data_IF_052416021144
#
_entry.id   IF_052416021144
#
_cell.length_a   1.000
_cell.length_b   1.000
_cell.length_c   1.000
_cell.angle_alpha   90.00
_cell.angle_beta   90.00
_cell.angle_gamma   90.00
#
_symmetry.space_group_name_H-M   'P 1'
#
loop_
_entity.id
_entity.type
_entity.pdbx_description
1 polymer ?
#
# COMPACT_ATOMS: atom_id res chain seq x y z
N UNK A 1 -17.60 11.87 -0.92
CA UNK A 1 -16.37 11.49 -1.11
C UNK A 1 -16.39 9.61 -0.90
N UNK A 2 -15.59 9.62 -1.49
CA UNK A 2 -15.52 7.66 -1.56
C UNK A 2 -14.71 7.59 -0.15
N UNK A 3 -13.85 7.94 0.08
CA UNK A 3 -13.01 7.48 1.21
C UNK A 3 -13.21 8.19 2.21
N UNK A 4 -13.79 7.17 2.90
CA UNK A 4 -15.15 7.29 4.55
C UNK A 4 -14.00 6.90 5.56
N UNK A 5 -14.02 7.52 6.69
CA UNK A 5 -13.35 6.51 7.83
C UNK A 5 -13.59 5.24 7.86
N UNK A 6 -14.21 4.60 7.67
CA UNK A 6 -14.97 3.26 8.08
C UNK A 6 -14.44 2.40 6.23
N UNK A 7 -14.07 3.11 5.47
CA UNK A 7 -13.75 2.15 4.24
C UNK A 7 -11.65 2.55 4.46
N UNK A 8 -11.62 3.47 5.17
CA UNK A 8 -10.18 3.54 5.53
C UNK A 8 -9.65 2.79 6.21
N UNK A 9 -11.08 2.52 7.83
CA UNK A 9 -10.58 0.92 8.55
C UNK A 9 -10.33 -0.35 7.92
N UNK A 10 -11.33 -0.47 6.56
CA UNK A 10 -11.66 -2.06 5.91
C UNK A 10 -10.40 -2.07 5.16
N UNK A 11 -9.48 -0.48 4.44
CA UNK A 11 -8.87 -0.90 3.70
C UNK A 11 -7.14 -1.07 4.24
N UNK A 12 -7.37 -0.52 5.37
CA UNK A 12 -6.07 -0.67 6.43
C UNK A 12 -5.87 -2.46 6.54
N UNK A 13 -7.50 -3.12 7.14
CA UNK A 13 -7.12 -4.29 7.63
C UNK A 13 -7.01 -5.42 6.61
N UNK A 14 -7.37 -4.95 5.19
CA UNK A 14 -7.71 -5.52 4.39
C UNK A 14 -5.85 -5.65 3.36
N UNK A 15 -5.10 -4.49 3.53
CA UNK A 15 -3.29 -4.29 2.92
C UNK A 15 -2.81 -5.18 4.57
N UNK A 16 -2.89 -5.21 5.59
CA UNK A 16 -2.23 -5.54 7.27
C UNK A 16 -2.52 -7.31 6.53
N UNK A 17 -3.80 -7.96 6.25
CA UNK A 17 -3.60 -9.20 6.38
C UNK A 17 -3.32 -9.51 5.03
N UNK A 18 -2.86 -8.63 4.09
CA UNK A 18 -2.14 -9.48 2.93
C UNK A 18 -0.77 -9.39 3.25
N UNK A 19 -0.63 -8.23 4.07
CA UNK A 19 1.22 -8.38 3.96
C UNK A 19 1.54 -9.83 5.34
N UNK A 20 0.50 -9.79 6.36
CA UNK A 20 0.33 -10.94 7.29
C UNK A 20 0.79 -12.75 6.98
N UNK A 21 -0.51 -12.69 5.86
CA UNK A 21 0.00 -13.48 4.71
C UNK A 21 1.16 -13.81 3.83
N UNK A 22 1.23 -12.82 3.42
CA UNK A 22 2.83 -13.18 2.80
C UNK A 22 3.71 -13.75 3.71
N UNK A 23 3.77 -12.77 5.11
CA UNK A 23 5.20 -13.34 6.40
C UNK A 23 4.56 -14.54 6.60
N UNK A 24 3.23 -15.21 6.33
CA UNK A 24 2.76 -16.74 6.89
C UNK A 24 3.77 -17.74 5.90
N UNK A 25 3.93 -17.14 4.37
CA UNK A 25 3.83 -18.22 3.13
C UNK A 25 5.75 -17.87 3.42
N UNK A 26 6.05 -17.42 4.24
CA UNK A 26 7.72 -17.00 4.61
C UNK A 26 8.09 -16.51 3.28
N UNK A 27 7.37 -15.13 2.82
CA UNK A 27 7.72 -13.98 1.59
C UNK A 27 8.08 -13.30 2.57
N UNK A 28 9.31 -12.19 1.98
CA UNK A 28 10.14 -11.62 2.77
C UNK A 28 9.79 -9.95 1.89
N UNK A 29 9.76 -10.34 0.75
CA UNK A 29 9.42 -8.40 0.41
C UNK A 29 8.47 -8.46 -0.49
N UNK A 30 8.29 -6.96 -0.99
CA UNK A 30 6.72 -6.59 -1.69
C UNK A 30 7.58 -6.07 -2.68
N UNK A 31 7.53 -6.15 -4.03
CA UNK A 31 7.72 -4.69 -4.88
C UNK A 31 6.83 -3.09 -4.81
N UNK A 32 7.37 -2.66 -5.04
CA UNK A 32 6.88 -1.08 -4.76
C UNK A 32 5.10 -1.15 -6.16
N UNK A 33 5.33 -1.55 -7.37
CA UNK A 33 4.52 -1.77 -8.29
C UNK A 33 3.25 -2.74 -7.56
N UNK A 34 4.05 -4.04 -7.79
CA UNK A 34 2.98 -4.72 -6.87
C UNK A 34 2.27 -4.48 -5.47
N UNK A 35 3.02 -3.82 -4.86
CA UNK A 35 2.00 -3.10 -3.24
C UNK A 35 1.06 -2.37 -4.21
N UNK A 36 1.18 -0.99 -4.99
CA UNK A 36 0.56 -0.15 -6.16
C UNK A 36 -0.28 -0.65 -6.48
N UNK A 37 -0.19 -2.15 -7.27
CA UNK A 37 -1.51 -2.95 -7.91
C UNK A 37 -2.71 -3.44 -6.91
N UNK A 38 -1.96 -4.11 -5.61
CA UNK A 38 -2.90 -4.51 -4.28
C UNK A 38 -3.47 -3.23 -3.81
N UNK A 39 -3.01 -2.25 -3.44
CA UNK A 39 -3.73 -1.08 -2.70
C UNK A 39 -5.14 -0.58 -3.64
N UNK A 40 -4.76 -0.74 -5.28
CA UNK A 40 -5.24 0.19 -6.09
C UNK A 40 -6.70 -0.65 -6.12
N UNK A 41 -6.63 -2.45 -6.41
CA UNK A 41 -7.46 -2.93 -6.46
C UNK A 41 -7.99 -2.91 -5.51
N UNK A 42 -7.51 -3.08 -4.18
CA UNK A 42 -8.33 -3.18 -2.98
C UNK A 42 -9.57 -1.96 -3.01
N UNK A 43 -9.05 -0.58 -2.98
CA UNK A 43 -9.16 0.82 -2.87
C UNK A 43 -10.37 0.40 -4.04
N UNK A 44 -10.44 0.12 -5.14
CA UNK A 44 -11.58 0.08 -6.06
C UNK A 44 -12.58 -0.79 -5.98
N UNK A 45 -12.14 -2.14 -4.90
CA UNK A 45 -13.58 -2.86 -4.23
C UNK A 45 -14.14 -1.89 -3.10
N UNK A 46 -13.57 -1.46 -2.47
CA UNK A 46 -14.32 -0.86 -1.12
C UNK A 46 -14.93 0.39 -1.61
N UNK A 47 -14.21 1.28 -2.00
CA UNK A 47 -14.60 2.83 -2.31
C UNK A 47 -15.25 3.22 -3.85
N UNK A 48 -14.72 2.45 -4.49
CA UNK A 48 -15.60 2.35 -5.85
C UNK A 48 -14.48 2.78 -7.30
N UNK A 49 -14.85 2.57 -8.22
CA UNK A 49 -13.90 3.10 -9.23
C UNK A 49 -13.19 4.69 -9.29
N UNK A 50 -11.81 5.01 -9.79
CA UNK A 50 -10.94 6.18 -9.55
C UNK A 50 -11.34 6.70 -11.06
N UNK A 51 -11.91 7.72 -11.34
CA UNK A 51 -12.38 7.93 -12.59
C UNK A 51 -11.91 9.40 -12.86
N UNK A 52 -11.76 10.42 -12.08
CA UNK A 52 -11.13 11.84 -12.92
C UNK A 52 -9.57 11.77 -11.96
N UNK A 53 -9.02 13.04 -12.77
CA UNK A 53 -7.38 13.23 -12.27
C UNK A 53 -7.46 13.44 -10.86
N UNK A 54 -8.34 14.62 -10.09
CA UNK A 54 -8.69 14.48 -9.06
C UNK A 54 -8.44 13.23 -7.97
N UNK A 55 -9.23 12.59 -8.18
CA UNK A 55 -9.74 11.20 -7.48
C UNK A 55 -8.22 10.57 -7.48
N UNK A 56 -7.44 10.25 -8.18
CA UNK A 56 -6.13 9.78 -8.60
C UNK A 56 -5.38 10.52 -7.75
N UNK A 57 -4.97 11.87 -7.82
CA UNK A 57 -4.36 12.54 -6.27
C UNK A 57 -4.74 12.19 -5.28
N UNK A 58 -5.93 12.20 -4.76
CA UNK A 58 -6.63 11.95 -3.88
C UNK A 58 -6.18 10.62 -3.61
N UNK A 59 -6.15 9.57 -4.63
CA UNK A 59 -5.84 7.90 -4.27
C UNK A 59 -4.43 8.17 -3.91
N UNK A 60 -3.52 8.33 -4.64
CA UNK A 60 -2.09 8.62 -4.10
C UNK A 60 -1.55 9.05 -3.16
N UNK A 61 -2.58 9.97 -2.37
CA UNK A 61 -2.26 10.37 -1.15
C UNK A 61 -2.65 9.60 -0.13
N UNK A 62 -3.77 8.52 -0.50
CA UNK A 62 -4.36 7.73 0.65
C UNK A 62 -3.37 6.43 0.42
N UNK A 63 -2.68 6.11 -0.96
CA UNK A 63 -1.64 5.10 -0.87
C UNK A 63 -0.21 5.41 -0.12
N UNK A 64 0.34 6.35 -0.38
CA UNK A 64 1.35 6.56 0.56
C UNK A 64 0.85 6.65 2.16
N UNK A 65 -0.15 7.16 2.27
CA UNK A 65 -0.59 7.49 4.11
C UNK A 65 -0.62 6.21 4.26
N UNK A 66 -0.94 4.95 3.72
CA UNK A 66 -0.87 3.35 4.06
C UNK A 66 -0.17 2.74 4.10
N UNK A 67 1.21 2.66 3.11
CA UNK A 67 2.43 2.86 2.90
C UNK A 67 2.94 2.94 4.60
N UNK A 68 3.23 4.54 4.95
CA UNK A 68 3.58 4.48 6.34
C UNK A 68 2.79 3.81 7.31
N UNK A 69 1.64 4.36 7.56
CA UNK A 69 1.57 3.50 8.68
C UNK A 69 1.07 1.58 8.60
N UNK A 70 1.30 1.13 7.88
CA UNK A 70 1.86 -0.14 7.72
C UNK A 70 3.67 -0.50 8.15
N UNK A 71 3.86 0.48 7.45
CA UNK A 71 5.64 -0.18 7.77
C UNK A 71 5.81 0.21 9.13
N UNK A 72 4.90 1.65 9.92
CA UNK A 72 5.20 1.64 11.30
C UNK A 72 4.92 0.50 12.04
N UNK A 73 3.09 0.02 11.81
CA UNK A 73 2.69 -1.08 12.44
C UNK A 73 3.43 -2.44 12.86
N UNK A 74 3.85 -2.82 11.28
CA UNK A 74 4.43 -4.22 11.37
C UNK A 74 5.93 -4.09 11.12
N UNK A 75 5.99 -3.00 10.95
CA UNK A 75 8.18 -2.98 11.27
C UNK A 75 8.56 -2.90 10.09
N UNK A 76 8.32 -2.95 9.00
CA UNK A 76 8.59 -2.75 7.33
C UNK A 76 9.53 -2.05 7.29
N UNK A 77 10.43 -2.49 6.68
CA UNK A 77 11.61 -1.58 6.15
C UNK A 77 11.45 -0.66 4.38
N UNK A 78 11.72 0.07 4.18
CA UNK A 78 11.49 0.52 2.78
C UNK A 78 13.30 0.65 2.02
N UNK A 79 13.11 -0.36 0.94
CA UNK A 79 14.37 0.15 0.16
C UNK A 79 14.91 0.22 -1.21
N UNK A 80 15.62 0.49 -1.58
CA UNK A 80 15.90 0.79 -3.32
C UNK A 80 16.86 -0.86 -3.69
N UNK A 81 16.60 -1.19 -3.76
CA UNK A 81 17.16 -2.83 -3.96
C UNK A 81 18.05 -2.40 -5.49
N UNK A 82 17.21 -1.81 -6.57
CA UNK A 82 17.86 -2.08 -7.60
C UNK A 82 18.50 -1.00 -8.31
N UNK A 83 18.19 0.06 -7.39
CA UNK A 83 19.20 1.50 -7.61
C UNK A 83 19.74 2.26 -6.13
N UNK A 84 20.65 1.64 -5.79
CA UNK A 84 20.44 1.36 -3.88
C UNK A 84 21.61 3.12 -3.42
N UNK A 85 22.02 3.75 -5.12
CA UNK A 85 22.51 5.13 -4.76
C UNK A 85 21.58 6.24 -5.21
N UNK A 86 19.93 6.16 -5.39
CA UNK A 86 19.13 6.83 -5.54
C UNK A 86 18.23 7.05 -3.89
N UNK A 87 17.45 8.10 -3.98
CA UNK A 87 16.86 8.35 -2.47
C UNK A 87 15.41 8.26 -3.19
N UNK A 88 14.99 6.86 -3.17
CA UNK A 88 13.47 6.30 -3.18
C UNK A 88 13.72 5.23 -3.19
N UNK A 89 12.28 4.55 -3.03
CA UNK A 89 12.46 2.95 -2.82
C UNK A 89 11.83 2.35 -3.84
N UNK A 90 12.38 0.91 -3.87
CA UNK A 90 11.52 -0.25 -4.79
C UNK A 90 11.28 -0.99 -4.35
N UNK A 91 11.08 -1.24 -3.12
CA UNK A 91 11.14 -2.53 -2.24
C UNK A 91 10.85 -2.64 -0.73
N UNK A 92 9.80 -3.34 -0.19
CA UNK A 92 9.59 -3.24 1.03
C UNK A 92 9.86 -4.83 1.36
N UNK A 93 10.66 -4.46 2.61
CA UNK A 93 10.66 -5.63 3.43
C UNK A 93 10.15 -5.68 4.37
N UNK A 94 9.54 -6.88 4.77
CA UNK A 94 8.31 -7.24 5.29
C UNK A 94 9.01 -7.87 6.68
#
# INVERSE_FOLDING_TARGET
MKFTKKNKDILFKCIWGAFRHFSNMERHEVGDYEFAHLVRDMYQTICGEIETDSEWDEYFDIEKSMLAIICEDMGCKLINKNHPNEDCYDTIIL
#
